data_IF_880116818162
#
_entry.id   IF_880116818162
#
_cell.length_a   1.000
_cell.length_b   1.000
_cell.length_c   1.000
_cell.angle_alpha   90.00
_cell.angle_beta   90.00
_cell.angle_gamma   90.00
#
_symmetry.space_group_name_H-M   'P 1'
#
loop_
_entity.id
_entity.type
_entity.pdbx_description
1 polymer ?
#
# COMPACT_ATOMS: atom_id res chain seq x y z
N UNK A 1 8.66 15.59 31.58
CA UNK A 1 8.43 14.73 29.97
C UNK A 1 7.88 13.32 30.06
N UNK A 2 7.45 12.63 29.79
CA UNK A 2 7.20 11.26 30.04
C UNK A 2 7.71 10.44 28.75
N UNK A 3 8.41 9.90 28.93
CA UNK A 3 9.13 9.11 27.32
C UNK A 3 7.62 8.14 27.32
N UNK A 4 6.28 8.41 26.31
CA UNK A 4 5.90 7.44 25.61
C UNK A 4 6.69 6.12 24.87
N UNK A 5 6.87 5.23 25.60
CA UNK A 5 7.70 4.48 25.10
C UNK A 5 6.83 3.40 24.40
N UNK A 6 6.69 3.09 23.37
CA UNK A 6 5.59 2.09 22.40
C UNK A 6 6.25 0.69 21.96
N UNK A 7 6.14 0.09 23.53
CA UNK A 7 6.94 -1.47 22.97
C UNK A 7 5.86 -2.28 22.54
N UNK A 8 4.98 -2.15 21.47
CA UNK A 8 4.51 -3.25 20.61
C UNK A 8 5.23 -4.45 19.66
N UNK A 9 5.00 -5.23 20.02
CA UNK A 9 5.65 -6.60 19.28
C UNK A 9 4.50 -7.31 18.78
N UNK A 10 4.88 -6.85 17.55
CA UNK A 10 3.22 -7.92 16.38
C UNK A 10 4.23 -9.02 15.46
N UNK A 11 3.88 -10.01 15.52
CA UNK A 11 4.22 -11.18 14.68
C UNK A 11 3.42 -11.26 13.83
N UNK A 12 3.81 -11.19 12.33
CA UNK A 12 2.93 -11.86 11.13
C UNK A 12 3.11 -13.09 10.26
N UNK A 13 2.25 -13.83 10.18
CA UNK A 13 2.64 -14.87 9.30
C UNK A 13 2.30 -14.23 7.85
N UNK A 14 3.56 -14.59 7.18
CA UNK A 14 3.68 -14.19 5.46
C UNK A 14 4.35 -15.73 4.60
N UNK A 15 3.13 -16.10 4.77
CA UNK A 15 3.20 -17.27 3.47
C UNK A 15 3.28 -16.76 2.11
N UNK A 16 4.53 -17.34 1.93
CA UNK A 16 4.66 -16.68 0.07
C UNK A 16 4.49 -18.53 -0.23
N UNK A 17 3.75 -18.68 -1.42
CA UNK A 17 3.63 -19.76 -2.66
C UNK A 17 3.66 -19.28 -4.03
N UNK A 18 4.93 -19.83 -4.44
CA UNK A 18 5.26 -19.65 -6.39
C UNK A 18 4.98 -20.74 -6.69
N UNK A 19 4.52 -21.10 -7.92
CA UNK A 19 4.10 -22.20 -9.34
C UNK A 19 4.97 -21.41 -10.27
N UNK A 20 5.62 -22.52 -10.69
CA UNK A 20 6.17 -22.47 -12.54
C UNK A 20 5.63 -23.76 -12.61
N UNK A 21 5.09 -23.61 -14.11
CA UNK A 21 4.78 -24.89 -14.74
C UNK A 21 4.77 -24.82 -16.19
N UNK A 22 6.26 -25.41 -16.84
CA UNK A 22 6.52 -25.83 -18.45
C UNK A 22 5.27 -26.30 -18.68
N UNK A 23 4.26 -25.85 -20.02
CA UNK A 23 3.40 -26.69 -20.88
C UNK A 23 4.51 -27.32 -21.77
N UNK A 24 5.61 -26.79 -22.21
CA UNK A 24 6.09 -27.40 -23.25
C UNK A 24 7.14 -26.20 -23.00
N UNK A 25 8.56 -26.76 -23.86
CA UNK A 25 9.63 -26.19 -23.81
C UNK A 25 9.57 -24.54 -23.65
N UNK A 26 8.51 -23.99 -25.24
CA UNK A 26 8.58 -22.97 -25.37
C UNK A 26 7.77 -21.85 -24.76
N UNK A 27 6.78 -22.91 -23.87
CA UNK A 27 5.63 -22.12 -23.11
C UNK A 27 5.86 -22.84 -21.50
N UNK A 28 5.91 -21.28 -21.06
CA UNK A 28 5.73 -21.19 -19.25
C UNK A 28 4.67 -20.64 -18.79
N UNK A 29 3.97 -20.87 -17.38
CA UNK A 29 3.22 -20.39 -16.31
C UNK A 29 3.47 -20.00 -15.33
N UNK A 30 3.35 -19.10 -14.67
CA UNK A 30 3.37 -18.65 -13.18
C UNK A 30 2.68 -18.50 -12.91
N UNK A 31 2.35 -18.95 -11.34
CA UNK A 31 1.16 -18.35 -10.46
C UNK A 31 2.17 -18.04 -9.29
N UNK A 32 1.34 -17.15 -8.49
CA UNK A 32 2.11 -16.59 -7.06
C UNK A 32 1.18 -16.28 -6.43
N UNK A 33 0.89 -16.26 -5.06
CA UNK A 33 0.62 -15.93 -3.99
C UNK A 33 1.48 -15.71 -2.70
N UNK A 34 1.39 -14.07 -2.22
CA UNK A 34 2.50 -13.69 -1.54
C UNK A 34 1.43 -12.97 -0.64
N UNK A 35 1.37 -13.16 0.86
CA UNK A 35 1.00 -11.91 1.74
C UNK A 35 2.74 -11.05 2.36
N UNK A 36 2.04 -9.78 2.18
CA UNK A 36 3.05 -8.67 3.14
C UNK A 36 2.65 -7.80 3.90
N UNK A 37 3.01 -7.32 4.75
CA UNK A 37 2.52 -6.11 5.65
C UNK A 37 3.18 -5.03 4.83
N UNK A 38 2.65 -3.46 5.65
CA UNK A 38 3.57 -2.42 5.44
C UNK A 38 4.02 -1.38 6.46
N UNK A 39 4.91 -1.27 7.13
CA UNK A 39 5.15 -0.43 8.29
C UNK A 39 4.51 0.96 7.84
N UNK A 40 3.29 1.37 8.81
CA UNK A 40 3.00 2.76 8.97
C UNK A 40 4.18 3.86 9.58
N UNK A 41 4.60 4.99 8.62
CA UNK A 41 5.27 5.70 8.67
C UNK A 41 5.28 6.21 10.33
N UNK A 42 6.90 6.61 10.96
CA UNK A 42 6.90 6.77 12.19
C UNK A 42 6.26 7.94 12.98
N UNK A 43 5.95 9.09 11.80
CA UNK A 43 5.03 9.77 11.85
C UNK A 43 3.57 9.88 12.72
N UNK A 44 3.16 9.22 11.62
CA UNK A 44 1.74 8.77 12.01
C UNK A 44 1.23 7.68 13.54
N UNK A 45 2.52 7.37 13.76
CA UNK A 45 2.22 6.10 14.92
C UNK A 45 2.73 7.44 16.59
N UNK A 46 3.47 7.92 16.21
CA UNK A 46 4.03 8.65 17.25
C UNK A 46 2.59 9.90 17.53
N UNK A 47 2.24 10.01 19.06
CA UNK A 47 0.93 11.09 19.23
C UNK A 47 1.74 12.19 19.47
N UNK A 48 1.90 13.06 18.26
CA UNK A 48 2.27 14.41 18.21
C UNK A 48 1.13 15.40 17.93
N UNK A 49 1.47 16.37 18.12
CA UNK A 49 0.37 17.33 17.52
C UNK A 49 1.10 18.47 16.94
N UNK A 50 1.16 18.88 16.02
CA UNK A 50 1.68 19.93 15.01
C UNK A 50 0.54 20.92 14.90
N UNK A 51 0.73 22.08 14.83
CA UNK A 51 -0.02 23.17 14.51
C UNK A 51 0.63 23.59 13.46
N UNK A 52 0.46 23.43 11.83
CA UNK A 52 0.57 24.22 11.35
C UNK A 52 0.04 25.53 11.00
N UNK A 53 0.37 26.71 10.55
CA UNK A 53 -0.11 27.74 9.51
C UNK A 53 -1.19 28.33 9.85
N UNK A 54 -1.28 28.13 11.34
CA UNK A 54 -2.91 28.96 12.42
C UNK A 54 -3.78 28.35 12.04
N UNK A 55 -4.19 27.38 11.01
CA UNK A 55 -5.65 26.47 10.77
C UNK A 55 -5.53 25.00 10.30
N UNK A 56 -4.31 24.41 10.49
CA UNK A 56 -4.31 22.75 10.56
C UNK A 56 -3.70 22.37 12.10
N UNK A 57 -4.08 21.40 12.56
CA UNK A 57 -3.90 20.73 13.65
C UNK A 57 -3.49 18.96 13.31
N UNK A 58 -2.40 18.70 12.81
CA UNK A 58 -2.21 17.05 12.34
C UNK A 58 -1.94 16.10 14.04
N UNK A 59 -3.00 15.18 14.03
CA UNK A 59 -2.14 14.78 14.93
C UNK A 59 -2.20 13.29 14.64
N UNK A 60 -0.77 12.43 15.39
CA UNK A 60 -0.60 11.14 14.85
C UNK A 60 -1.69 10.10 16.25
N UNK A 61 -1.48 8.98 15.10
CA UNK A 61 -2.29 8.16 16.20
C UNK A 61 -1.93 6.78 16.58
N UNK A 62 -1.38 6.52 17.78
CA UNK A 62 -0.55 5.59 18.11
C UNK A 62 -1.11 4.31 17.76
N UNK A 63 -2.45 4.07 18.08
CA UNK A 63 -3.45 2.96 17.52
C UNK A 63 -3.48 2.58 16.11
N UNK A 64 -2.70 2.99 15.21
CA UNK A 64 -2.95 2.65 13.89
C UNK A 64 -1.94 1.20 13.63
N UNK A 65 -3.19 0.49 12.98
CA UNK A 65 -2.44 -1.20 12.74
C UNK A 65 -1.67 -1.08 11.54
N UNK A 66 -1.38 -2.04 11.42
CA UNK A 66 0.24 -2.55 10.51
C UNK A 66 -1.28 -2.58 9.18
N UNK A 67 -0.70 -2.06 7.67
CA UNK A 67 -1.58 -2.57 6.57
C UNK A 67 -1.10 -3.85 6.51
N UNK A 68 -1.83 -4.82 5.90
CA UNK A 68 -1.87 -6.01 5.14
C UNK A 68 -2.34 -6.24 3.74
N UNK A 69 -1.61 -7.34 2.89
CA UNK A 69 -1.77 -7.03 1.57
C UNK A 69 -1.62 -8.55 1.33
N UNK A 70 -2.76 -9.17 0.56
CA UNK A 70 -2.80 -10.28 -0.37
C UNK A 70 -2.32 -10.23 -1.62
N UNK A 71 -0.99 -10.67 -2.11
CA UNK A 71 -1.15 -10.47 -3.61
C UNK A 71 -0.98 -11.52 -4.35
N UNK A 72 -1.84 -11.94 -5.26
CA UNK A 72 -2.00 -12.96 -6.51
C UNK A 72 -1.43 -12.50 -7.80
N UNK A 73 -0.42 -12.90 -8.80
CA UNK A 73 0.07 -12.85 -9.65
C UNK A 73 0.01 -14.02 -10.12
N UNK A 74 -0.43 -13.81 -11.38
CA UNK A 74 -0.64 -15.19 -12.84
C UNK A 74 0.36 -14.26 -14.01
N UNK A 75 1.12 -14.74 -14.54
CA UNK A 75 1.63 -14.64 -15.71
C UNK A 75 1.99 -15.31 -16.65
N UNK A 76 2.03 -15.59 -17.79
CA UNK A 76 1.88 -16.40 -19.07
C UNK A 76 3.15 -15.67 -20.31
N UNK A 77 4.40 -16.99 -20.40
CA UNK A 77 5.40 -16.40 -21.17
C UNK A 77 5.67 -17.60 -22.21
N UNK A 78 5.83 -17.22 -23.29
CA UNK A 78 5.72 -18.05 -24.72
C UNK A 78 7.18 -17.16 -25.74
N UNK A 79 8.00 -18.44 -25.38
CA UNK A 79 9.43 -18.35 -26.33
C UNK A 79 9.24 -18.64 -27.76
N UNK A 80 9.74 -17.59 -28.74
CA UNK A 80 9.81 -18.76 -30.26
C UNK A 80 11.16 -18.34 -30.64
N UNK A 81 11.27 -19.66 -32.10
CA UNK A 81 12.50 -19.63 -32.80
C UNK A 81 12.95 -18.16 -32.75
N UNK A 82 14.21 -18.23 -32.20
CA UNK A 82 15.04 -16.60 -32.74
C UNK A 82 14.92 -15.77 -31.62
N UNK A 83 15.62 -16.53 -30.41
CA UNK A 83 15.26 -15.08 -29.25
C UNK A 83 14.45 -14.35 -28.61
N UNK A 84 13.16 -14.59 -29.28
CA UNK A 84 12.21 -13.63 -28.89
C UNK A 84 10.42 -14.22 -27.97
N UNK A 85 10.17 -13.62 -27.21
CA UNK A 85 9.29 -13.60 -26.39
C UNK A 85 8.38 -13.17 -26.11
N UNK A 86 7.11 -12.96 -25.59
CA UNK A 86 6.04 -12.84 -25.53
C UNK A 86 5.39 -12.97 -23.75
N UNK A 87 5.38 -11.94 -23.23
CA UNK A 87 4.62 -11.79 -21.90
C UNK A 87 3.12 -11.65 -21.39
N UNK A 88 2.59 -11.61 -21.10
CA UNK A 88 1.32 -11.39 -20.47
C UNK A 88 0.80 -11.92 -18.88
N UNK A 89 0.29 -10.96 -18.33
CA UNK A 89 0.22 -11.28 -17.05
C UNK A 89 -1.21 -10.44 -16.51
N UNK A 90 -2.04 -11.07 -15.42
CA UNK A 90 -2.58 -10.65 -14.32
C UNK A 90 -2.11 -10.57 -13.31
N UNK A 91 -2.79 -9.25 -12.13
CA UNK A 91 -2.29 -9.51 -10.88
C UNK A 91 -3.27 -8.28 -10.15
N UNK A 92 -3.63 -8.76 -9.03
CA UNK A 92 -4.73 -8.89 -8.38
C UNK A 92 -4.14 -8.75 -6.86
N UNK A 93 -4.31 -7.71 -6.02
CA UNK A 93 -3.79 -6.47 -5.01
C UNK A 93 -4.97 -6.41 -4.37
N UNK A 94 -5.19 -6.67 -2.69
CA UNK A 94 -6.05 -6.64 -1.49
C UNK A 94 -5.19 -5.88 -0.36
N UNK A 95 -6.12 -4.94 0.22
CA UNK A 95 -5.20 -4.20 1.25
C UNK A 95 -5.98 -3.90 1.90
N UNK A 96 -5.69 -4.94 3.53
CA UNK A 96 -6.44 -4.12 4.61
C UNK A 96 -5.96 -3.26 5.58
N UNK A 97 -6.51 -2.82 6.29
CA UNK A 97 -5.61 -1.22 7.27
C UNK A 97 -5.40 -0.42 6.70
N UNK A 98 -5.74 -0.24 5.47
CA UNK A 98 -5.09 1.38 4.65
C UNK A 98 -5.04 2.13 5.37
N UNK A 99 -3.88 2.97 5.71
CA UNK A 99 -3.97 4.28 6.27
C UNK A 99 -4.41 5.36 5.45
N UNK A 100 -5.48 6.13 6.19
CA UNK A 100 -6.27 7.65 5.78
C UNK A 100 -5.98 8.56 6.46
N UNK A 101 -5.60 9.74 5.73
CA UNK A 101 -5.64 11.56 6.74
C UNK A 101 -7.44 11.72 6.67
N UNK A 102 -7.67 11.33 7.94
CA UNK A 102 -9.54 11.78 8.30
C UNK A 102 -8.95 13.48 8.71
N UNK A 103 -9.65 14.78 7.61
CA UNK A 103 -9.86 16.01 8.00
C UNK A 103 -11.13 16.19 8.45
N UNK A 104 -10.87 16.78 9.53
CA UNK A 104 -12.08 17.35 10.47
C UNK A 104 -11.79 18.35 10.76
N UNK A 105 -13.54 19.62 10.64
CA UNK A 105 -13.03 20.89 10.25
C UNK A 105 -13.57 20.56 12.40
N UNK A 106 -12.54 21.96 12.66
CA UNK A 106 -12.36 22.01 14.01
C UNK A 106 -13.41 24.08 13.93
N UNK A 107 -13.43 24.73 15.19
CA UNK A 107 -13.46 26.07 14.87
C UNK A 107 -12.94 26.57 16.25
N UNK A 108 -11.81 27.36 16.42
CA UNK A 108 -11.42 28.18 17.86
C UNK A 108 -11.79 29.37 17.88
N UNK A 109 -12.52 29.29 18.83
CA UNK A 109 -12.87 30.84 19.46
C UNK A 109 -14.26 30.75 20.09
N UNK A 110 -13.92 31.71 21.12
CA UNK A 110 -15.49 31.53 22.39
C UNK A 110 -16.58 31.95 21.48
N UNK A 111 -17.39 30.91 21.94
CA UNK A 111 -19.34 30.73 21.31
C UNK A 111 -19.65 32.10 21.41
N UNK A 112 -18.85 32.94 22.04
CA UNK A 112 -20.00 34.63 22.47
C UNK A 112 -19.94 35.43 21.87
N UNK A 113 -18.20 35.60 20.41
CA UNK A 113 -17.72 36.64 20.18
C UNK A 113 -17.88 35.74 18.52
N UNK A 114 -18.09 37.27 17.68
CA UNK A 114 -18.44 37.09 16.89
C UNK A 114 -16.87 36.34 15.59
N UNK A 115 -15.47 35.98 16.54
CA UNK A 115 -14.63 36.25 15.44
C UNK A 115 -14.31 34.36 15.60
N UNK A 116 -15.07 33.61 14.83
CA UNK A 116 -14.59 32.14 14.52
C UNK A 116 -13.24 31.92 13.16
N UNK A 117 -12.28 31.37 13.70
CA UNK A 117 -11.50 30.86 12.94
C UNK A 117 -11.64 29.16 12.68
N UNK A 118 -11.84 29.15 11.52
CA UNK A 118 -12.21 27.28 11.12
C UNK A 118 -10.54 26.98 10.69
N UNK A 119 -10.75 25.20 11.31
CA UNK A 119 -8.91 24.97 11.78
C UNK A 119 -9.69 23.53 11.19
N UNK A 120 -8.74 23.36 10.69
CA UNK A 120 -8.66 21.49 9.75
C UNK A 120 -7.92 21.14 10.67
N UNK A 121 -8.12 19.80 11.32
CA UNK A 121 -7.88 18.86 12.60
C UNK A 121 -7.49 17.38 11.50
N UNK A 122 -6.29 17.00 11.30
CA UNK A 122 -5.93 16.12 9.99
C UNK A 122 -5.60 14.65 10.78
N UNK A 123 -6.19 13.85 11.02
CA UNK A 123 -6.26 12.63 12.27
C UNK A 123 -5.83 11.23 10.71
N UNK A 124 -4.85 10.75 11.24
CA UNK A 124 -4.53 9.33 10.71
C UNK A 124 -5.35 8.19 11.23
N UNK A 125 -6.12 7.83 10.22
CA UNK A 125 -7.33 6.60 10.88
C UNK A 125 -7.14 5.48 9.57
N UNK A 126 -7.41 4.35 10.28
CA UNK A 126 -7.36 3.07 9.99
C UNK A 126 -8.90 2.73 9.48
N UNK A 127 -9.44 2.17 8.39
CA UNK A 127 -10.71 1.67 8.26
C UNK A 127 -10.41 0.44 8.49
N UNK A 128 -11.83 -0.22 9.26
CA UNK A 128 -11.74 -1.86 9.55
C UNK A 128 -12.21 -2.89 8.44
N UNK A 129 -12.59 -1.71 7.42
CA UNK A 129 -12.80 -2.34 6.45
C UNK A 129 -13.17 -2.03 4.99
N UNK A 130 -12.35 -1.62 3.87
CA UNK A 130 -12.71 -0.93 2.77
C UNK A 130 -11.85 -1.99 1.86
N UNK A 131 -12.28 -2.85 1.25
CA UNK A 131 -10.96 -3.49 0.69
C UNK A 131 -10.96 -2.97 -1.21
N UNK A 132 -9.66 -2.37 -0.90
CA UNK A 132 -9.34 -1.74 -2.04
C UNK A 132 -8.11 -2.44 -3.09
N UNK A 133 -9.23 -3.34 -4.15
CA UNK A 133 -8.65 -3.71 -5.04
C UNK A 133 -8.02 -3.32 -6.01
N UNK A 134 -7.06 -3.63 -6.28
CA UNK A 134 -6.54 -3.13 -7.71
C UNK A 134 -5.96 -4.38 -8.59
N UNK A 135 -6.69 -4.39 -10.31
CA UNK A 135 -6.14 -5.17 -11.07
C UNK A 135 -5.76 -4.33 -12.26
N UNK A 136 -4.53 -4.80 -12.65
CA UNK A 136 -3.91 -4.30 -13.87
C UNK A 136 -3.45 -5.36 -14.85
N UNK A 137 -3.59 -5.22 -15.70
CA UNK A 137 -3.11 -6.23 -16.90
C UNK A 137 -1.49 -5.50 -17.66
N UNK A 138 -0.92 -6.81 -17.71
CA UNK A 138 0.49 -6.14 -18.26
C UNK A 138 1.01 -6.86 -19.65
N UNK A 139 1.33 -6.49 -20.33
CA UNK A 139 1.98 -7.17 -21.42
C UNK A 139 3.00 -6.97 -22.01
N UNK A 140 4.34 -7.53 -22.00
CA UNK A 140 5.96 -6.86 -22.48
C UNK A 140 6.07 -8.03 -23.71
N UNK A 141 6.20 -7.50 -24.68
CA UNK A 141 7.25 -7.83 -25.96
C UNK A 141 8.87 -7.59 -25.49
N UNK A 142 9.58 -8.37 -25.66
CA UNK A 142 11.03 -8.11 -25.49
C UNK A 142 11.27 -8.81 -26.76
N UNK A 143 11.86 -8.51 -28.10
CA UNK A 143 12.75 -8.58 -29.09
C UNK A 143 14.03 -8.09 -29.44
N UNK A 144 14.84 -8.89 -29.19
CA UNK A 144 16.78 -8.98 -28.94
C UNK A 144 16.79 -8.51 -30.80
N UNK A 145 17.00 -6.95 -30.71
CA UNK A 145 17.67 -6.55 -32.02
C UNK A 145 18.70 -7.11 -33.04
N UNK A 146 18.41 -7.78 -34.14
CA UNK A 146 19.73 -8.64 -34.15
C UNK A 146 20.91 -7.92 -34.61
N UNK A 147 22.40 -7.82 -34.23
CA UNK A 147 23.31 -7.49 -34.41
C UNK A 147 23.46 -7.73 -36.46
N UNK A 148 23.50 -6.92 -37.17
CA UNK A 148 24.10 -7.15 -38.02
C UNK A 148 25.45 -6.87 -38.52
N UNK A 149 26.22 -7.94 -38.36
CA UNK A 149 27.63 -8.22 -39.57
C UNK A 149 27.70 -8.83 -40.17
#
# INVERSE_FOLDING_TARGET
>A
MDTVTDDRVQQFLLPNLQFKYSITPDFNVRAAITYSYARPNFRDVIPYGVQNERTEVTFGNPNIRYPYAMNLDFLVERYWKGRNMISGGIFYKEIDDFIFNYQVFGYEGDPTQSNYSKVQIELHLHLFRRSHRQTLSGQRQHQCGGDRR
#
